data_IF_842441724442
#
_entry.id   IF_842441724442
#
_cell.length_a   1.000
_cell.length_b   1.000
_cell.length_c   1.000
_cell.angle_alpha   90.00
_cell.angle_beta   90.00
_cell.angle_gamma   90.00
#
_symmetry.space_group_name_H-M   'P 1'
#
loop_
_entity.id
_entity.type
_entity.pdbx_description
1 polymer ?
#
# COMPACT_ATOMS: atom_id res chain seq x y z
N UNK A 1 -29.15 -34.85 62.89
CA UNK A 1 -28.99 -35.46 61.95
C UNK A 1 -28.99 -34.65 60.35
N UNK A 2 -27.81 -34.72 60.04
CA UNK A 2 -27.56 -33.70 58.80
C UNK A 2 -27.94 -34.33 57.47
N UNK A 3 -28.85 -33.54 56.62
CA UNK A 3 -29.00 -34.13 55.29
C UNK A 3 -28.43 -33.09 54.15
N UNK A 4 -27.82 -33.52 53.72
CA UNK A 4 -26.60 -33.23 52.27
C UNK A 4 -26.71 -32.34 51.35
N UNK A 5 -26.33 -31.50 51.05
CA UNK A 5 -26.17 -30.47 50.20
C UNK A 5 -26.18 -30.84 48.47
N UNK A 6 -27.54 -30.66 47.30
CA UNK A 6 -27.14 -31.09 46.34
C UNK A 6 -27.00 -30.02 45.32
N UNK A 7 -25.96 -29.65 44.98
CA UNK A 7 -24.90 -29.48 43.85
C UNK A 7 -26.15 -29.13 42.42
N UNK A 8 -26.43 -27.92 42.43
CA UNK A 8 -26.79 -27.44 40.59
C UNK A 8 -25.35 -27.01 39.85
N UNK A 9 -24.23 -27.18 40.24
CA UNK A 9 -23.40 -26.77 39.02
C UNK A 9 -23.36 -27.33 37.44
N UNK A 10 -24.54 -27.65 36.86
CA UNK A 10 -24.61 -28.14 35.35
C UNK A 10 -24.76 -27.19 34.08
N UNK A 11 -25.73 -26.02 34.82
CA UNK A 11 -26.12 -24.93 33.93
C UNK A 11 -25.17 -23.66 33.41
N UNK A 12 -24.48 -23.43 34.35
CA UNK A 12 -23.97 -22.12 34.26
C UNK A 12 -22.41 -22.05 33.76
N UNK A 13 -22.33 -23.54 33.69
CA UNK A 13 -20.22 -23.58 33.30
C UNK A 13 -20.62 -23.83 31.66
N UNK A 14 -21.47 -23.93 31.18
CA UNK A 14 -21.65 -24.26 29.58
C UNK A 14 -22.05 -22.99 28.87
N UNK A 15 -22.87 -22.49 29.64
CA UNK A 15 -23.14 -20.69 29.16
C UNK A 15 -21.93 -19.97 28.95
N UNK A 16 -20.86 -20.11 29.82
CA UNK A 16 -19.93 -19.38 29.82
C UNK A 16 -18.54 -19.36 28.84
N UNK A 17 -18.64 -20.86 28.65
CA UNK A 17 -17.16 -20.87 27.44
C UNK A 17 -17.53 -21.27 25.75
N UNK A 18 -18.75 -21.03 26.17
CA UNK A 18 -19.37 -20.74 24.15
C UNK A 18 -19.87 -18.99 24.00
N UNK A 19 -19.90 -18.42 25.43
CA UNK A 19 -19.45 -16.60 25.34
C UNK A 19 -17.96 -16.73 25.52
N UNK A 20 -17.20 -17.06 25.37
CA UNK A 20 -15.58 -16.40 25.51
C UNK A 20 -15.28 -16.58 23.90
N UNK A 21 -15.83 -17.99 22.97
CA UNK A 21 -15.84 -18.43 21.86
C UNK A 21 -15.60 -17.63 20.61
N UNK A 22 -17.06 -16.22 20.98
CA UNK A 22 -17.29 -15.73 20.04
C UNK A 22 -16.33 -14.24 19.67
N UNK A 23 -15.08 -13.90 20.46
CA UNK A 23 -14.60 -12.94 20.66
C UNK A 23 -13.04 -12.41 20.00
N UNK A 24 -12.89 -13.99 19.07
CA UNK A 24 -11.87 -14.02 17.52
C UNK A 24 -11.87 -13.24 16.84
N UNK A 25 -12.17 -11.75 16.79
CA UNK A 25 -12.63 -10.68 15.74
C UNK A 25 -11.05 -10.33 15.14
N UNK A 26 -10.73 -11.92 14.16
CA UNK A 26 -9.83 -11.87 13.10
C UNK A 26 -9.64 -10.24 12.51
N UNK A 27 -8.92 -9.16 12.73
CA UNK A 27 -8.89 -8.51 12.75
C UNK A 27 -8.36 -8.47 11.27
N UNK A 28 -8.78 -8.73 9.65
CA UNK A 28 -8.23 -8.75 8.66
C UNK A 28 -7.73 -7.28 8.49
N UNK A 29 -6.39 -7.38 8.35
CA UNK A 29 -5.46 -6.13 8.21
C UNK A 29 -5.62 -5.97 6.63
N UNK A 30 -6.40 -5.21 6.26
CA UNK A 30 -6.51 -5.41 4.37
C UNK A 30 -4.98 -4.50 3.92
N UNK A 31 -4.30 -5.74 3.95
CA UNK A 31 -3.20 -5.45 2.96
C UNK A 31 -3.48 -4.65 1.44
N UNK A 32 -2.99 -3.57 1.42
CA UNK A 32 -3.10 -2.89 0.04
C UNK A 32 -2.66 -4.04 -1.19
N UNK A 33 -3.04 -3.83 -1.94
CA UNK A 33 -2.78 -4.19 -3.49
C UNK A 33 -1.59 -4.24 -3.89
N UNK A 34 -0.76 -5.49 -3.66
CA UNK A 34 0.79 -4.93 -4.43
C UNK A 34 1.44 -5.43 -5.24
N UNK A 35 2.14 -5.16 -6.36
CA UNK A 35 2.88 -5.12 -7.66
C UNK A 35 4.01 -5.25 -7.79
N UNK A 36 4.67 -5.87 -8.45
CA UNK A 36 6.26 -5.91 -8.98
C UNK A 36 6.99 -5.93 -7.78
N UNK A 37 8.06 -5.69 -7.86
CA UNK A 37 8.82 -5.61 -6.30
C UNK A 37 8.51 -5.51 -5.06
N UNK A 38 8.66 -6.00 -4.21
CA UNK A 38 8.10 -5.40 -2.87
C UNK A 38 9.02 -4.04 -2.41
N UNK A 39 8.14 -3.13 -1.59
CA UNK A 39 8.83 -1.93 -1.44
C UNK A 39 9.90 -2.01 -0.30
N UNK A 40 10.95 -1.88 -0.19
CA UNK A 40 11.73 -2.10 0.40
C UNK A 40 12.86 -0.01 0.83
N UNK A 41 12.41 -0.03 2.10
CA UNK A 41 12.80 1.51 2.66
C UNK A 41 13.91 0.99 3.10
N UNK A 42 15.25 0.30 2.35
CA UNK A 42 16.58 0.44 2.81
C UNK A 42 17.13 0.66 1.33
N UNK A 43 16.61 0.55 0.54
CA UNK A 43 16.73 0.19 -1.17
C UNK A 43 16.58 1.55 -1.73
N UNK A 44 15.28 2.43 -1.18
CA UNK A 44 14.71 3.67 -1.87
C UNK A 44 14.83 4.69 -0.56
N UNK A 45 14.90 5.96 -1.12
CA UNK A 45 14.73 6.80 -0.45
C UNK A 45 12.98 7.81 -0.35
N UNK A 46 12.12 7.87 0.81
CA UNK A 46 11.26 8.94 0.63
C UNK A 46 11.11 10.25 0.11
N UNK A 47 10.48 10.41 -1.06
CA UNK A 47 10.46 12.12 -1.77
C UNK A 47 9.63 12.45 -2.10
N UNK A 48 8.98 13.39 -1.70
CA UNK A 48 7.54 13.79 -2.14
C UNK A 48 7.59 14.33 -3.99
N UNK A 49 6.79 14.81 -4.51
CA UNK A 49 6.54 14.98 -5.77
C UNK A 49 7.54 16.60 -5.80
N UNK A 50 7.13 17.29 -5.12
CA UNK A 50 7.78 18.80 -4.95
C UNK A 50 9.13 18.93 -5.04
N UNK A 51 9.57 17.22 -4.13
CA UNK A 51 11.29 17.34 -3.88
C UNK A 51 11.79 17.07 -5.39
N UNK A 52 11.21 16.18 -6.02
CA UNK A 52 11.57 16.05 -7.15
C UNK A 52 11.85 16.92 -8.32
N UNK A 53 10.81 17.61 -8.42
CA UNK A 53 10.58 18.96 -9.43
C UNK A 53 11.41 19.99 -8.84
N UNK A 54 11.49 20.41 -7.47
CA UNK A 54 12.36 21.25 -7.39
C UNK A 54 14.12 20.96 -7.61
N UNK A 55 14.35 20.16 -7.21
CA UNK A 55 15.59 19.17 -7.89
C UNK A 55 16.01 18.22 -8.48
N UNK A 56 15.93 17.87 -9.22
CA UNK A 56 15.15 16.77 -10.44
C UNK A 56 16.70 15.80 -10.74
N UNK A 57 17.49 16.47 -11.03
CA UNK A 57 19.12 15.87 -11.16
C UNK A 57 20.00 15.77 -9.51
N UNK A 58 19.32 15.79 -8.85
CA UNK A 58 19.43 15.41 -7.61
C UNK A 58 18.96 13.87 -7.29
N UNK A 59 18.22 13.58 -8.05
CA UNK A 59 17.61 12.08 -7.68
C UNK A 59 17.84 10.94 -9.10
N UNK A 60 18.36 11.97 -9.82
CA UNK A 60 18.75 10.81 -10.96
C UNK A 60 19.32 10.01 -10.77
N UNK A 61 19.18 8.88 -10.91
CA UNK A 61 19.74 7.07 -11.27
C UNK A 61 19.48 6.66 -9.65
N UNK A 62 19.11 7.50 -8.83
CA UNK A 62 18.51 7.07 -7.39
C UNK A 62 17.44 6.41 -7.34
N UNK A 63 17.23 5.32 -6.53
CA UNK A 63 15.86 4.71 -6.06
C UNK A 63 15.06 4.98 -4.83
N UNK A 64 14.07 5.73 -5.44
CA UNK A 64 13.21 6.78 -4.52
C UNK A 64 11.36 6.05 -4.70
N UNK A 65 11.03 5.86 -2.89
CA UNK A 65 9.46 5.95 -2.58
C UNK A 65 8.86 7.13 -2.76
N UNK A 66 7.92 7.61 -3.32
CA UNK A 66 6.59 8.37 -3.54
C UNK A 66 5.41 7.63 -3.28
N UNK A 67 4.65 8.32 -2.32
CA UNK A 67 3.22 7.93 -2.08
C UNK A 67 2.61 9.81 -2.65
N UNK A 68 1.95 9.19 -3.84
CA UNK A 68 1.16 10.26 -4.22
C UNK A 68 -0.25 9.70 -4.79
N UNK A 69 -1.28 10.29 -5.11
CA UNK A 69 -2.62 9.91 -5.83
C UNK A 69 -2.31 9.49 -6.99
N UNK A 70 -3.24 8.54 -7.72
CA UNK A 70 -2.86 8.11 -9.03
C UNK A 70 -4.02 9.52 -10.15
N UNK A 71 -3.55 9.50 -10.55
CA UNK A 71 -3.74 10.73 -12.16
C UNK A 71 -4.32 9.97 -12.87
N UNK A 72 -3.78 10.08 -14.33
CA UNK A 72 -4.03 9.50 -15.50
C UNK A 72 -3.62 7.98 -15.27
N UNK A 73 -3.89 6.90 -16.01
CA UNK A 73 -3.53 5.49 -15.96
C UNK A 73 -3.70 5.12 -17.32
N UNK A 74 -2.53 4.25 -17.68
CA UNK A 74 -2.78 3.49 -19.18
C UNK A 74 -4.06 2.61 -19.31
N UNK A 75 -5.19 3.17 -20.02
CA UNK A 75 -6.27 2.74 -20.18
C UNK A 75 -5.93 1.03 -20.95
N UNK A 76 -5.25 0.88 -21.82
CA UNK A 76 -4.99 0.04 -22.97
C UNK A 76 -4.02 -0.85 -22.11
N UNK A 77 -2.97 -0.85 -21.91
CA UNK A 77 -2.10 -1.93 -21.53
C UNK A 77 -1.34 -1.72 -20.13
N UNK A 78 -2.19 -0.70 -19.18
CA UNK A 78 -1.71 -0.69 -17.54
C UNK A 78 -0.39 -0.48 -17.83
N UNK A 79 0.66 0.24 -18.70
CA UNK A 79 2.08 0.18 -18.67
C UNK A 79 2.33 1.03 -18.04
N UNK A 80 1.85 2.72 -17.52
CA UNK A 80 2.09 3.16 -16.84
C UNK A 80 1.14 3.95 -15.91
N UNK A 81 1.45 5.32 -15.02
CA UNK A 81 0.36 5.71 -14.02
C UNK A 81 1.13 6.85 -14.13
N UNK A 82 0.26 8.29 -13.94
CA UNK A 82 0.82 9.35 -13.12
C UNK A 82 0.31 9.51 -11.97
N UNK A 83 1.55 9.94 -11.29
CA UNK A 83 1.24 10.60 -9.63
C UNK A 83 1.20 11.84 -10.00
N UNK A 84 0.18 12.10 -9.19
CA UNK A 84 -0.31 13.91 -8.87
C UNK A 84 -0.38 14.09 -7.38
N UNK A 85 0.29 15.42 -6.74
CA UNK A 85 -0.32 15.98 -5.76
C UNK A 85 -1.00 17.29 -6.18
N UNK A 86 -1.63 17.44 -7.06
CA UNK A 86 -2.53 18.52 -7.68
C UNK A 86 -1.53 19.57 -7.95
N UNK A 87 -0.52 19.63 -7.89
CA UNK A 87 0.40 20.50 -8.64
C UNK A 87 1.15 20.24 -9.88
N UNK A 88 2.04 19.22 -8.80
CA UNK A 88 3.30 18.06 -9.63
C UNK A 88 2.55 17.27 -10.58
N UNK A 89 3.33 16.60 -11.66
CA UNK A 89 2.48 15.20 -12.04
C UNK A 89 4.08 14.37 -12.63
N UNK A 90 4.22 13.26 -11.75
CA UNK A 90 5.13 12.69 -12.20
C UNK A 90 4.93 11.40 -13.34
N UNK A 91 5.26 11.16 -14.29
CA UNK A 91 5.51 9.67 -15.19
C UNK A 91 5.87 8.71 -14.13
N UNK A 92 5.55 7.50 -14.11
CA UNK A 92 5.70 6.05 -13.87
C UNK A 92 5.60 5.35 -15.17
N UNK A 93 6.50 4.60 -15.43
CA UNK A 93 6.37 3.52 -16.40
C UNK A 93 6.82 2.42 -15.65
N UNK A 94 6.36 1.08 -16.15
CA UNK A 94 6.16 -0.36 -15.31
C UNK A 94 6.85 -1.17 -16.49
N UNK A 95 8.34 -1.70 -16.32
CA UNK A 95 8.24 -2.89 -17.87
C UNK A 95 8.04 -4.11 -17.18
N UNK A 96 8.06 -4.65 -15.95
CA UNK A 96 8.01 -6.07 -15.55
C UNK A 96 6.16 -6.14 -15.25
N UNK A 97 5.47 -4.91 -15.06
CA UNK A 97 4.18 -5.70 -14.61
C UNK A 97 3.09 -4.90 -15.19
N UNK A 98 2.11 -4.81 -15.52
CA UNK A 98 0.75 -4.01 -15.73
C UNK A 98 0.11 -3.74 -14.78
N UNK A 99 -0.86 -2.60 -14.29
CA UNK A 99 -1.57 -2.27 -13.25
C UNK A 99 -2.03 -1.16 -13.47
N UNK A 100 -3.72 -1.14 -13.62
CA UNK A 100 -4.55 -0.23 -13.67
C UNK A 100 -5.62 0.26 -12.31
N UNK A 101 -4.42 1.23 -11.61
CA UNK A 101 -5.54 1.93 -10.60
C UNK A 101 -6.61 2.66 -10.33
N UNK A 102 -7.26 2.50 -9.35
CA UNK A 102 -8.55 3.73 -9.46
C UNK A 102 -8.03 4.48 -9.34
N UNK A 103 -8.96 5.92 -10.26
CA UNK A 103 -8.38 7.46 -10.21
C UNK A 103 -8.33 7.79 -8.90
N UNK A 104 -7.60 8.61 -8.49
CA UNK A 104 -7.40 8.89 -7.24
C UNK A 104 -6.90 8.28 -5.91
N UNK A 105 -6.68 7.03 -6.19
CA UNK A 105 -6.25 6.04 -5.27
C UNK A 105 -5.33 6.57 -4.39
N UNK A 106 -4.97 6.33 -3.31
CA UNK A 106 -3.77 6.22 -2.76
C UNK A 106 -2.53 5.28 -3.52
N UNK A 107 -1.40 5.86 -4.03
CA UNK A 107 -0.25 5.06 -4.42
C UNK A 107 0.78 5.35 -3.87
N UNK A 108 1.93 3.91 -3.58
CA UNK A 108 3.14 4.23 -3.38
C UNK A 108 4.28 3.06 -4.41
N UNK A 109 4.92 4.04 -4.46
CA UNK A 109 5.49 3.34 -5.51
C UNK A 109 7.28 3.51 -5.35
N UNK A 110 7.92 2.38 -5.72
CA UNK A 110 9.25 2.57 -5.45
C UNK A 110 9.82 2.47 -7.40
N UNK A 111 10.59 3.19 -7.21
CA UNK A 111 11.41 3.10 -8.66
C UNK A 111 12.76 3.62 -8.56
N UNK A 112 13.46 3.64 -9.65
CA UNK A 112 14.47 4.70 -10.58
C UNK A 112 14.36 5.71 -11.24
N UNK A 113 14.72 6.78 -10.60
CA UNK A 113 14.33 8.23 -11.35
C UNK A 113 15.16 8.57 -12.19
N UNK A 114 14.95 8.65 -13.70
CA UNK A 114 15.23 8.94 -14.45
C UNK A 114 14.81 10.31 -15.45
N UNK A 115 15.75 10.95 -16.13
CA UNK A 115 15.80 11.81 -16.99
C UNK A 115 15.72 11.71 -18.56
N UNK A 116 14.53 12.36 -18.79
CA UNK A 116 14.46 12.44 -20.39
C UNK A 116 14.40 13.39 -20.85
N UNK A 117 15.56 14.20 -21.66
CA UNK A 117 15.27 15.85 -22.07
C UNK A 117 15.06 16.45 -20.54
N UNK A 118 15.47 16.21 -19.58
CA UNK A 118 15.61 17.11 -18.48
C UNK A 118 14.08 16.94 -17.68
N UNK A 119 13.31 16.31 -18.53
CA UNK A 119 12.10 15.88 -18.01
C UNK A 119 11.97 14.53 -16.94
N UNK A 120 12.00 14.77 -15.26
CA UNK A 120 11.92 13.91 -14.87
C UNK A 120 10.81 12.46 -14.75
N UNK A 121 10.95 11.45 -14.93
CA UNK A 121 10.03 10.02 -14.85
C UNK A 121 10.90 9.01 -13.95
N UNK A 122 9.47 8.21 -13.89
CA UNK A 122 9.86 6.96 -12.73
C UNK A 122 10.13 5.81 -13.59
N UNK A 123 10.92 4.96 -13.74
CA UNK A 123 11.32 3.93 -13.69
C UNK A 123 10.53 2.78 -12.80
N UNK A 124 9.51 2.21 -12.31
CA UNK A 124 8.65 2.01 -11.78
C UNK A 124 9.08 0.32 -11.08
N UNK A 125 9.44 -0.02 -10.15
CA UNK A 125 9.97 -1.44 -9.56
C UNK A 125 9.07 -2.24 -9.40
N UNK A 126 8.28 -1.32 -8.56
CA UNK A 126 7.20 -1.96 -7.51
C UNK A 126 6.44 -0.95 -6.83
N UNK A 127 5.04 -1.66 -6.87
CA UNK A 127 3.68 -0.66 -6.22
C UNK A 127 2.63 -1.16 -5.62
N UNK A 128 2.32 -0.52 -4.01
CA UNK A 128 1.27 -0.48 -3.71
C UNK A 128 0.04 0.28 -3.68
N UNK A 129 -1.12 -0.45 -4.04
CA UNK A 129 -2.57 0.31 -3.23
C UNK A 129 -2.87 0.67 -2.28
N UNK A 130 -2.90 1.71 -1.80
CA UNK A 130 -3.15 1.83 -0.74
C UNK A 130 -4.42 1.71 0.20
N UNK A 131 -4.89 1.44 1.23
CA UNK A 131 -6.34 1.23 1.20
C UNK A 131 -6.87 2.14 2.77
#
# INVERSE_FOLDING_TARGET
MIKKSKWSNGLFNKVMVVLLILLTSTSCSSEGEKFGAPIDAKKGSAVTLNQIFINPAGYEGKNVIVESQAGQVCQTSGCWVMLTDGMNQLFVQFYSFTVRPPKGSTLRVQGVLKLQNKVPFLAGEGLEILR
#
